data_IF_732631152309
#
_entry.id   IF_732631152309
#
_cell.length_a   1.000
_cell.length_b   1.000
_cell.length_c   1.000
_cell.angle_alpha   90.00
_cell.angle_beta   90.00
_cell.angle_gamma   90.00
#
_symmetry.space_group_name_H-M   'P 1'
#
loop_
_entity.id
_entity.type
_entity.pdbx_description
1 polymer ?
#
# COMPACT_ATOMS: atom_id res chain seq x y z
N UNK A 1 -27.05 19.08 7.82
CA UNK A 1 -25.32 19.29 7.79
C UNK A 1 -25.50 17.21 7.81
N UNK A 2 -25.00 16.94 6.70
CA UNK A 2 -24.96 15.62 6.38
C UNK A 2 -23.17 15.13 7.21
N UNK A 3 -22.97 14.20 8.27
CA UNK A 3 -22.15 13.55 8.66
C UNK A 3 -21.36 12.73 7.94
N UNK A 4 -19.82 13.06 7.01
CA UNK A 4 -18.77 12.26 6.79
C UNK A 4 -18.74 11.03 7.16
N UNK A 5 -19.47 10.15 7.17
CA UNK A 5 -19.13 8.42 7.84
C UNK A 5 -18.17 7.82 6.55
N UNK A 6 -16.69 8.58 6.65
CA UNK A 6 -16.18 7.53 5.55
C UNK A 6 -15.56 6.45 6.47
N UNK A 7 -16.46 4.94 6.04
CA UNK A 7 -16.16 3.77 6.60
C UNK A 7 -14.70 3.72 5.84
N UNK A 8 -13.65 3.64 7.25
CA UNK A 8 -12.11 3.47 6.57
C UNK A 8 -12.33 1.48 6.22
N UNK A 9 -12.77 1.02 5.02
CA UNK A 9 -12.44 0.00 4.65
C UNK A 9 -10.93 -1.25 4.90
N UNK A 10 -11.12 -1.73 5.62
CA UNK A 10 -9.84 -2.28 6.27
C UNK A 10 -9.92 -3.80 4.82
N UNK A 11 -9.31 -4.21 4.17
CA UNK A 11 -8.79 -5.53 3.50
C UNK A 11 -7.78 -5.85 3.65
N UNK A 12 -8.13 -7.25 3.92
CA UNK A 12 -6.86 -8.62 4.57
C UNK A 12 -6.74 -9.06 3.46
N UNK A 13 -5.06 -8.95 2.76
CA UNK A 13 -4.84 -9.66 1.81
C UNK A 13 -3.97 -10.64 2.05
N UNK A 14 -3.81 -12.01 1.76
CA UNK A 14 -3.08 -13.23 2.16
C UNK A 14 -1.34 -12.59 1.55
N UNK A 15 -0.44 -12.76 1.56
CA UNK A 15 0.52 -12.91 0.86
C UNK A 15 1.39 -13.81 0.96
N UNK A 16 2.57 -14.35 0.07
CA UNK A 16 3.48 -15.61 0.06
C UNK A 16 4.04 -14.66 1.51
N UNK A 17 4.45 -16.28 2.59
CA UNK A 17 4.86 -15.94 3.77
C UNK A 17 6.15 -15.50 3.33
N UNK A 18 7.31 -15.88 2.64
CA UNK A 18 8.44 -15.07 2.32
C UNK A 18 8.95 -13.43 1.86
N UNK A 19 7.19 -12.82 1.43
CA UNK A 19 7.11 -11.78 1.55
C UNK A 19 7.04 -11.10 2.62
N UNK A 20 5.73 -11.66 3.88
CA UNK A 20 5.32 -11.29 4.74
C UNK A 20 6.67 -10.92 5.89
N UNK A 21 7.90 -12.12 5.49
CA UNK A 21 9.04 -11.96 6.69
C UNK A 21 9.64 -10.97 6.25
N UNK A 22 9.99 -10.80 4.82
CA UNK A 22 10.82 -9.82 3.84
C UNK A 22 10.18 -8.40 4.39
N UNK A 23 8.54 -8.08 3.85
CA UNK A 23 8.06 -6.82 4.87
C UNK A 23 8.48 -6.53 6.52
N UNK A 24 8.10 -8.25 7.02
CA UNK A 24 8.50 -7.55 8.10
C UNK A 24 9.87 -6.78 9.11
N UNK A 25 10.88 -7.40 8.58
CA UNK A 25 12.45 -7.55 8.59
C UNK A 25 12.87 -6.03 7.98
N UNK A 26 11.74 -5.65 7.15
CA UNK A 26 11.92 -4.13 6.62
C UNK A 26 11.71 -2.97 7.15
N UNK A 27 10.44 -3.79 7.79
CA UNK A 27 9.54 -2.56 9.32
C UNK A 27 10.32 -2.56 10.53
N UNK A 28 10.49 -3.90 10.92
CA UNK A 28 11.16 -3.47 12.06
C UNK A 28 12.76 -2.67 11.90
N UNK A 29 13.56 -3.16 10.89
CA UNK A 29 14.59 -2.58 10.56
C UNK A 29 14.57 -0.78 10.43
N UNK A 30 13.25 -0.48 9.56
CA UNK A 30 13.46 1.07 9.56
C UNK A 30 12.41 1.98 10.67
N UNK A 31 11.60 0.98 11.86
CA UNK A 31 11.38 1.58 12.72
C UNK A 31 9.64 2.37 11.80
N UNK A 32 9.38 1.71 10.81
CA UNK A 32 7.96 1.94 10.13
C UNK A 32 6.90 0.65 10.00
N UNK A 33 5.90 1.10 9.85
CA UNK A 33 4.81 -0.19 10.21
C UNK A 33 4.44 -0.44 8.74
N UNK A 34 4.52 -1.83 9.17
CA UNK A 34 3.83 -2.83 7.75
C UNK A 34 3.07 -2.21 6.75
N UNK A 35 1.73 -1.64 7.24
CA UNK A 35 0.51 -0.81 6.55
C UNK A 35 1.11 0.41 6.04
N UNK A 36 2.47 0.88 6.31
CA UNK A 36 2.86 1.94 5.60
C UNK A 36 3.64 2.01 4.67
N UNK A 37 4.36 1.00 4.70
CA UNK A 37 5.48 0.17 3.62
C UNK A 37 4.50 -0.38 2.46
N UNK A 38 2.95 -1.09 2.67
CA UNK A 38 2.06 -1.44 1.54
C UNK A 38 1.18 0.17 0.97
N UNK A 39 1.05 0.79 1.90
CA UNK A 39 0.05 1.96 1.61
C UNK A 39 1.20 3.18 0.06
N UNK A 40 2.71 2.65 1.16
CA UNK A 40 3.54 3.67 0.27
C UNK A 40 3.98 2.92 -1.24
N UNK A 41 3.86 1.74 -1.15
CA UNK A 41 3.98 0.75 -2.43
C UNK A 41 3.23 0.61 -3.49
N UNK A 42 1.55 0.74 -2.99
CA UNK A 42 0.55 0.67 -3.59
C UNK A 42 0.24 2.38 -4.42
N UNK A 43 0.85 3.66 -3.63
CA UNK A 43 0.97 4.62 -4.26
C UNK A 43 1.98 4.78 -5.04
N UNK A 44 3.33 4.26 -5.08
CA UNK A 44 3.76 4.31 -6.00
C UNK A 44 3.79 3.43 -7.48
N UNK A 45 3.39 2.37 -6.98
CA UNK A 45 2.64 1.27 -8.16
C UNK A 45 1.61 2.32 -9.10
N UNK A 46 0.57 2.86 -8.42
CA UNK A 46 -0.57 3.54 -9.00
C UNK A 46 -0.13 4.62 -9.92
N UNK A 47 1.47 5.30 -8.97
CA UNK A 47 1.60 6.53 -10.06
C UNK A 47 2.37 5.99 -10.80
N UNK A 48 3.01 4.87 -11.09
CA UNK A 48 3.61 4.64 -11.98
C UNK A 48 2.56 4.23 -13.49
N UNK A 49 1.89 3.51 -12.83
CA UNK A 49 0.57 3.25 -14.16
C UNK A 49 0.13 4.53 -14.90
N UNK A 50 -0.80 5.70 -14.10
CA UNK A 50 -0.99 6.70 -14.61
C UNK A 50 -0.18 7.07 -14.97
N UNK A 51 1.23 7.47 -14.76
CA UNK A 51 2.38 7.52 -16.10
C UNK A 51 3.14 6.81 -17.23
N UNK A 52 2.24 5.68 -17.07
CA UNK A 52 2.25 5.16 -18.70
C UNK A 52 1.02 4.80 -19.61
N UNK A 53 -0.38 5.42 -18.71
CA UNK A 53 -1.18 5.55 -19.36
C UNK A 53 -1.11 6.98 -20.17
N UNK A 54 -0.41 8.19 -19.95
CA UNK A 54 -0.05 9.19 -20.06
C UNK A 54 0.65 9.14 -21.75
N UNK A 55 1.27 7.87 -21.78
CA UNK A 55 1.60 7.64 -23.13
C UNK A 55 1.33 7.26 -24.10
N UNK A 56 0.46 6.74 -24.24
CA UNK A 56 -0.07 5.90 -24.93
C UNK A 56 -1.63 6.22 -25.69
N UNK A 57 -2.12 7.52 -25.04
CA UNK A 57 -3.06 8.33 -25.34
C UNK A 57 -3.20 9.90 -25.79
#
# INVERSE_FOLDING_TARGET
MQRFDTKKQIKAFKLPPVQVEQLRNYAEKNQISEAEIIRAALRAYFASQKVQENKDS
#
